data_IF_273205350035
#
_entry.id   IF_273205350035
#
_cell.length_a   1.000
_cell.length_b   1.000
_cell.length_c   1.000
_cell.angle_alpha   90.00
_cell.angle_beta   90.00
_cell.angle_gamma   90.00
#
_symmetry.space_group_name_H-M   'P 1'
#
loop_
_entity.id
_entity.type
_entity.pdbx_description
1 polymer ?
#
# COMPACT_ATOMS: atom_id res chain seq x y z
N UNK A 1 -47.75 4.19 -0.25
CA UNK A 1 -47.14 4.95 -0.88
C UNK A 1 -45.84 3.88 -1.21
N UNK A 2 -45.22 3.54 -2.10
CA UNK A 2 -44.44 2.83 -2.55
C UNK A 2 -43.15 2.55 -1.89
N UNK A 3 -42.88 1.70 0.00
CA UNK A 3 -41.88 1.49 -0.09
C UNK A 3 -40.67 1.18 -0.49
N UNK A 4 -39.60 2.20 -0.98
CA UNK A 4 -38.54 1.90 -2.02
C UNK A 4 -37.20 1.38 -1.13
N UNK A 5 -36.85 0.23 -0.66
CA UNK A 5 -36.55 -0.65 -0.34
C UNK A 5 -35.27 -1.08 -0.66
N UNK A 6 -33.98 0.16 -1.40
CA UNK A 6 -32.91 -0.25 -2.28
C UNK A 6 -31.71 -0.48 -1.50
N UNK A 7 -31.90 -0.16 0.06
CA UNK A 7 -30.67 -0.55 1.13
C UNK A 7 -30.16 -1.62 0.97
N UNK A 8 -29.39 -2.55 0.15
CA UNK A 8 -28.82 -3.60 -0.14
C UNK A 8 -27.32 -3.43 1.26
N UNK A 9 -26.99 -4.75 1.92
CA UNK A 9 -25.98 -4.64 3.24
C UNK A 9 -24.90 -4.70 2.04
N UNK A 10 -24.78 -5.49 0.81
CA UNK A 10 -24.11 -5.30 -0.41
C UNK A 10 -24.07 -3.75 -1.15
N UNK A 11 -22.83 -3.31 -0.54
CA UNK A 11 -22.82 -1.54 -1.31
C UNK A 11 -22.71 -0.72 -2.55
N UNK A 12 -23.73 -1.64 -3.38
CA UNK A 12 -24.16 -1.23 -4.64
C UNK A 12 -25.57 -1.25 -4.45
N UNK A 13 -26.03 -0.23 -5.14
CA UNK A 13 -27.76 -0.12 -4.94
C UNK A 13 -28.08 -0.03 -6.19
N UNK A 14 -29.01 -1.23 -6.58
CA UNK A 14 -29.74 -1.54 -7.92
C UNK A 14 -31.19 -1.66 -7.54
N UNK A 15 -32.11 -1.00 -8.59
CA UNK A 15 -33.09 -1.22 -8.68
C UNK A 15 -33.27 -2.24 -9.18
N UNK A 16 -34.54 -2.79 -8.77
CA UNK A 16 -35.32 -4.08 -9.18
C UNK A 16 -36.80 -3.17 -10.08
N UNK A 17 -36.97 -3.71 -11.44
CA UNK A 17 -37.70 -3.69 -12.20
C UNK A 17 -39.21 -4.33 -12.26
N UNK A 18 -38.91 -5.50 -11.28
CA UNK A 18 -40.17 -6.39 -11.52
C UNK A 18 -40.88 -6.42 -10.10
N UNK A 19 -40.34 -5.52 -9.52
CA UNK A 19 -41.39 -5.23 -8.02
C UNK A 19 -42.22 -3.87 -8.42
N UNK A 20 -41.43 -2.89 -9.00
CA UNK A 20 -42.13 -1.76 -9.34
C UNK A 20 -43.11 -1.89 -10.46
N UNK A 21 -43.10 -2.95 -11.52
CA UNK A 21 -44.36 -2.86 -11.93
C UNK A 21 -45.47 -3.76 -11.22
N UNK A 22 -45.24 -4.62 -10.43
CA UNK A 22 -46.12 -5.51 -9.48
C UNK A 22 -46.60 -3.81 -8.45
N UNK A 23 -46.07 -3.11 -7.76
CA UNK A 23 -46.59 -1.70 -7.14
C UNK A 23 -47.62 -0.99 -7.75
N UNK A 24 -47.48 -1.28 -9.05
CA UNK A 24 -48.05 0.18 -10.27
C UNK A 24 -48.98 -0.86 -10.67
N UNK A 25 -49.08 -1.96 -10.31
CA UNK A 25 -50.27 -2.45 -11.21
C UNK A 25 -51.25 -2.77 -9.92
N UNK A 26 -50.93 -2.54 -8.48
CA UNK A 26 -51.15 -2.98 -7.53
C UNK A 26 -52.09 -1.10 -6.98
N UNK A 27 -51.72 -0.34 -7.13
CA UNK A 27 -51.95 0.92 -7.05
C UNK A 27 -52.93 1.27 -7.94
N UNK A 28 -52.58 0.73 -9.29
CA UNK A 28 -53.80 1.15 -10.60
C UNK A 28 -55.37 0.37 -9.69
N UNK A 29 -54.76 -1.22 -9.45
CA UNK A 29 -56.34 -1.81 -9.04
C UNK A 29 -56.68 -1.28 -7.97
N UNK A 30 -56.03 -0.54 -6.48
CA UNK A 30 -56.68 -0.32 -5.66
C UNK A 30 -57.29 1.39 -5.88
N UNK A 31 -57.30 2.02 -7.16
CA UNK A 31 -58.24 3.04 -7.64
C UNK A 31 -59.17 2.59 -8.80
N UNK A 32 -58.87 2.07 -9.35
CA UNK A 32 -59.99 1.93 -10.22
C UNK A 32 -60.91 0.39 -9.93
N UNK A 33 -60.66 -0.67 -9.35
CA UNK A 33 -60.82 -1.90 -9.00
C UNK A 33 -60.07 -3.03 -9.03
N UNK A 34 -60.16 -4.34 -8.49
CA UNK A 34 -59.40 -5.58 -8.24
C UNK A 34 -59.79 -5.86 -9.79
N UNK A 35 -60.53 -6.14 -10.16
CA UNK A 35 -61.01 -6.65 -11.65
C UNK A 35 -60.59 -6.01 -12.99
N UNK A 36 -59.62 -5.06 -13.01
CA UNK A 36 -58.99 -4.16 -13.87
C UNK A 36 -57.82 -5.04 -14.79
N UNK A 37 -58.09 -5.17 -15.29
CA UNK A 37 -57.59 -5.77 -16.64
C UNK A 37 -55.83 -5.03 -17.22
N UNK A 38 -54.39 -5.73 -16.01
CA UNK A 38 -53.61 -5.08 -16.49
C UNK A 38 -52.68 -5.51 -17.33
N UNK A 39 -53.46 -6.41 -18.46
CA UNK A 39 -52.40 -7.10 -19.41
C UNK A 39 -51.69 -6.02 -20.34
N UNK A 40 -50.47 -6.32 -21.01
CA UNK A 40 -49.79 -4.87 -21.56
C UNK A 40 -50.27 -4.56 -22.86
N UNK A 41 -51.68 -5.62 -23.53
CA UNK A 41 -51.85 -4.56 -24.67
C UNK A 41 -53.06 -4.00 -24.55
N UNK A 42 -53.61 -4.06 -23.13
CA UNK A 42 -55.19 -3.00 -22.57
C UNK A 42 -54.53 -1.52 -23.16
N UNK A 43 -54.99 -0.82 -22.97
CA UNK A 43 -54.55 0.77 -22.78
C UNK A 43 -54.50 0.88 -21.19
N UNK A 44 -55.11 0.42 -20.23
CA UNK A 44 -54.52 0.30 -18.89
C UNK A 44 -53.19 -0.44 -19.03
N UNK A 45 -52.43 -1.28 -19.09
CA UNK A 45 -51.38 -1.92 -19.33
C UNK A 45 -49.88 -1.02 -20.13
N UNK A 46 -50.35 -0.08 -20.92
CA UNK A 46 -49.62 0.60 -21.94
C UNK A 46 -49.40 1.97 -20.60
N UNK A 47 -50.22 2.51 -19.57
CA UNK A 47 -50.23 3.17 -19.02
C UNK A 47 -49.41 2.62 -18.10
N UNK A 48 -49.96 1.95 -17.69
CA UNK A 48 -48.94 0.82 -16.32
C UNK A 48 -47.13 0.71 -16.63
N UNK A 49 -47.47 0.52 -17.95
CA UNK A 49 -45.61 0.21 -18.36
C UNK A 49 -45.36 1.54 -18.74
N UNK A 50 -45.27 2.92 -18.95
CA UNK A 50 -44.87 4.02 -18.87
C UNK A 50 -44.78 4.74 -17.57
N UNK A 51 -45.63 4.37 -17.04
CA UNK A 51 -45.30 4.57 -15.42
C UNK A 51 -44.36 3.98 -15.36
N UNK A 52 -43.98 2.84 -15.01
CA UNK A 52 -42.95 1.94 -14.50
C UNK A 52 -41.83 1.97 -14.63
N UNK A 53 -41.69 2.67 -15.79
CA UNK A 53 -40.51 2.74 -17.05
C UNK A 53 -40.17 4.59 -16.05
N UNK A 54 -41.40 4.91 -16.07
CA UNK A 54 -40.72 6.47 -15.52
C UNK A 54 -40.06 6.79 -14.00
N UNK A 55 -40.05 6.02 -13.48
CA UNK A 55 -40.39 5.15 -11.63
C UNK A 55 -39.09 4.79 -11.92
N UNK A 56 -38.55 3.65 -12.55
CA UNK A 56 -37.23 2.76 -12.68
C UNK A 56 -36.45 3.61 -13.54
N UNK A 57 -36.73 4.88 -14.63
CA UNK A 57 -35.80 5.84 -14.70
C UNK A 57 -35.05 6.36 -13.51
N UNK A 58 -35.88 7.06 -12.28
CA UNK A 58 -36.24 7.89 -11.60
C UNK A 58 -35.03 7.32 -10.64
N UNK A 59 -35.39 5.94 -10.07
CA UNK A 59 -34.97 4.94 -8.93
C UNK A 59 -33.06 4.77 -9.47
N UNK A 60 -33.05 4.24 -10.93
CA UNK A 60 -31.47 4.27 -11.28
C UNK A 60 -30.81 5.29 -11.52
N UNK A 61 -31.54 6.74 -11.71
CA UNK A 61 -30.28 8.00 -11.66
C UNK A 61 -30.30 8.33 -10.09
N UNK A 62 -30.80 8.02 -8.80
CA UNK A 62 -30.52 8.10 -7.87
C UNK A 62 -29.94 6.85 -6.98
N UNK A 63 -30.13 5.99 -7.67
CA UNK A 63 -29.08 4.44 -7.27
C UNK A 63 -27.60 4.82 -7.85
N UNK A 64 -27.44 5.45 -9.26
CA UNK A 64 -26.35 5.67 -9.75
C UNK A 64 -25.64 6.74 -9.25
N UNK A 65 -26.33 8.20 -8.88
CA UNK A 65 -25.73 9.50 -7.78
C UNK A 65 -25.38 8.60 -5.94
N UNK A 66 -26.55 7.81 -5.98
CA UNK A 66 -25.78 7.03 -4.08
C UNK A 66 -24.72 6.58 -4.38
N UNK A 67 -24.02 5.58 -5.51
CA UNK A 67 -23.25 4.45 -5.63
C UNK A 67 -21.91 5.25 -6.23
N UNK A 68 -21.77 6.89 -6.51
CA UNK A 68 -20.93 7.58 -6.06
C UNK A 68 -20.14 7.81 -5.18
N UNK A 69 -20.58 7.89 -4.09
CA UNK A 69 -19.98 7.80 -2.81
C UNK A 69 -18.85 6.98 -2.22
N UNK A 70 -18.85 5.62 -3.28
CA UNK A 70 -18.27 4.23 -2.97
C UNK A 70 -16.93 4.47 -3.90
N UNK A 71 -16.08 4.44 -2.90
CA UNK A 71 -14.58 4.80 -3.85
C UNK A 71 -14.02 3.39 -4.95
N UNK A 72 -14.25 2.55 -4.67
CA UNK A 72 -14.54 1.29 -5.91
C UNK A 72 -15.52 2.19 -7.06
N UNK A 73 -16.38 2.66 -7.07
CA UNK A 73 -17.36 2.34 -8.04
C UNK A 73 -17.23 3.59 -8.72
N UNK A 74 -17.20 4.99 -7.64
CA UNK A 74 -17.24 6.28 -8.14
C UNK A 74 -16.35 6.39 -9.45
N UNK A 75 -17.16 7.28 -10.25
CA UNK A 75 -16.07 8.31 -11.49
C UNK A 75 -16.38 9.80 -11.72
N UNK A 76 -15.25 10.29 -12.87
CA UNK A 76 -15.20 11.31 -13.02
C UNK A 76 -14.72 12.12 -11.23
N UNK A 77 -15.51 13.79 -11.44
CA UNK A 77 -15.65 14.62 -10.51
C UNK A 77 -16.15 13.64 -8.94
N UNK A 78 -16.41 13.06 -9.16
CA UNK A 78 -17.06 12.24 -7.34
C UNK A 78 -15.84 11.53 -7.05
N UNK A 79 -15.21 10.81 -7.77
CA UNK A 79 -13.96 10.39 -7.72
C UNK A 79 -12.80 10.68 -7.01
N UNK A 80 -12.51 12.07 -8.03
CA UNK A 80 -11.90 13.02 -7.53
C UNK A 80 -11.77 13.89 -6.25
N UNK A 81 -12.65 14.34 -6.23
CA UNK A 81 -13.74 14.97 -4.72
C UNK A 81 -13.10 14.14 -3.43
N UNK A 82 -13.41 12.62 -3.82
CA UNK A 82 -13.43 11.50 -2.77
C UNK A 82 -11.84 11.30 -2.52
N UNK A 83 -10.96 11.76 -3.38
CA UNK A 83 -9.75 11.62 -3.08
C UNK A 83 -8.90 12.80 -2.73
N UNK A 84 -9.57 13.93 -3.05
CA UNK A 84 -9.04 14.92 -2.61
C UNK A 84 -9.57 15.32 -1.13
N UNK A 85 -10.21 14.58 -0.54
CA UNK A 85 -10.53 14.64 1.04
C UNK A 85 -9.26 13.90 1.77
N UNK A 86 -8.38 12.97 1.01
CA UNK A 86 -7.59 12.27 1.85
C UNK A 86 -6.22 13.10 1.01
N UNK A 87 -6.33 14.14 0.27
CA UNK A 87 -4.95 15.18 0.23
C UNK A 87 -4.46 14.61 -1.24
N UNK A 88 -5.24 13.18 -1.91
CA UNK A 88 -4.61 12.94 -2.95
C UNK A 88 -5.29 13.47 -4.41
N UNK A 89 -4.76 13.80 -5.58
CA UNK A 89 -4.95 14.18 -6.91
C UNK A 89 -4.96 13.62 -8.47
N UNK A 90 -5.41 13.31 -8.94
CA UNK A 90 -4.89 13.36 -10.48
C UNK A 90 -4.05 13.86 -11.08
N UNK A 91 -2.98 13.05 -11.58
CA UNK A 91 -2.10 13.22 -12.51
C UNK A 91 -2.49 14.36 -14.22
N UNK A 92 -2.14 15.37 -14.28
CA UNK A 92 -2.98 16.31 -15.27
C UNK A 92 -2.11 15.87 -16.64
N UNK A 93 -2.96 15.77 -17.43
CA UNK A 93 -2.57 15.94 -18.82
C UNK A 93 -1.31 17.55 -18.99
N UNK A 94 -0.18 16.43 -19.66
CA UNK A 94 1.10 17.40 -19.25
C UNK A 94 0.95 17.23 -21.25
N UNK A 95 1.67 19.07 -21.75
CA UNK A 95 2.25 18.86 -23.35
C UNK A 95 3.53 18.42 -23.21
N UNK A 96 3.88 18.11 -24.63
CA UNK A 96 5.11 17.24 -25.35
C UNK A 96 5.41 19.06 -25.15
N UNK A 97 7.28 19.26 -25.02
CA UNK A 97 7.88 20.03 -24.89
C UNK A 97 8.88 19.50 -26.11
N UNK A 98 9.55 20.49 -26.91
CA UNK A 98 10.94 20.62 -27.53
C UNK A 98 11.87 21.48 -27.18
N UNK A 99 12.95 21.10 -26.40
CA UNK A 99 13.63 21.81 -26.14
C UNK A 99 15.10 22.33 -27.38
N UNK A 100 15.20 23.39 -27.74
CA UNK A 100 16.59 24.34 -28.36
C UNK A 100 16.14 24.26 -29.53
N UNK A 101 14.72 24.35 -29.81
CA UNK A 101 14.18 24.83 -31.06
C UNK A 101 14.90 25.63 -32.15
N UNK A 102 15.68 25.97 -33.22
CA UNK A 102 16.46 26.66 -34.36
C UNK A 102 15.14 27.33 -35.03
N UNK A 103 15.19 28.84 -34.90
CA UNK A 103 14.76 29.90 -35.81
C UNK A 103 15.86 30.70 -36.40
N UNK A 104 15.00 30.79 -37.56
CA UNK A 104 15.99 31.46 -38.32
C UNK A 104 15.17 32.66 -39.88
N UNK A 105 15.69 33.32 -39.87
CA UNK A 105 15.20 34.97 -40.90
C UNK A 105 15.77 36.01 -40.25
N UNK A 106 15.64 36.99 -40.53
CA UNK A 106 15.59 38.66 -40.27
C UNK A 106 16.17 38.81 -39.02
N UNK A 107 17.59 39.68 -39.01
CA UNK A 107 18.17 39.68 -37.51
C UNK A 107 17.06 41.02 -37.43
N UNK A 108 17.14 40.51 -35.73
CA UNK A 108 16.15 41.87 -35.26
C UNK A 108 14.52 41.58 -35.18
N UNK A 109 14.34 40.27 -35.59
CA UNK A 109 13.22 40.64 -36.14
C UNK A 109 12.27 39.54 -34.40
N UNK A 110 11.43 40.18 -33.81
CA UNK A 110 11.23 39.65 -32.47
C UNK A 110 9.94 38.28 -32.72
N UNK A 111 10.07 37.07 -32.29
CA UNK A 111 9.11 36.23 -32.02
C UNK A 111 8.40 36.54 -30.94
N UNK A 112 6.91 36.78 -30.82
CA UNK A 112 5.87 36.58 -29.43
C UNK A 112 5.94 34.96 -29.03
N UNK A 113 5.84 35.32 -27.33
CA UNK A 113 5.17 34.45 -26.79
C UNK A 113 3.83 33.44 -27.10
N UNK A 114 4.18 32.41 -27.80
CA UNK A 114 2.50 32.05 -28.13
C UNK A 114 2.19 31.97 -29.76
N UNK A 115 3.26 32.34 -30.94
CA UNK A 115 3.79 31.57 -31.73
C UNK A 115 4.00 30.81 -32.28
N UNK A 116 3.22 30.15 -33.50
CA UNK A 116 2.96 28.55 -33.93
C UNK A 116 4.27 28.15 -34.51
N UNK A 117 4.62 26.98 -34.69
CA UNK A 117 4.79 26.49 -35.82
C UNK A 117 4.38 25.20 -36.17
N UNK A 118 4.54 24.39 -36.88
CA UNK A 118 3.80 23.06 -37.42
C UNK A 118 4.15 22.13 -38.14
N UNK A 119 4.12 20.71 -37.91
CA UNK A 119 4.64 19.52 -38.74
C UNK A 119 4.03 19.19 -39.57
N UNK A 120 4.50 17.97 -40.14
CA UNK A 120 4.15 18.11 -41.81
C UNK A 120 2.89 16.87 -41.60
N UNK A 121 2.58 16.56 -40.39
CA UNK A 121 1.12 16.07 -39.86
C UNK A 121 0.15 16.64 -39.21
N UNK A 122 0.50 18.10 -39.15
CA UNK A 122 -0.36 19.12 -38.54
C UNK A 122 -0.36 19.62 -37.16
N UNK A 123 0.75 18.90 -36.71
CA UNK A 123 0.69 19.12 -34.95
C UNK A 123 1.61 20.59 -34.50
N UNK A 124 0.99 21.39 -33.57
CA UNK A 124 1.02 22.81 -33.58
C UNK A 124 1.65 22.90 -31.84
N UNK A 125 2.97 23.59 -32.63
CA UNK A 125 3.98 24.34 -30.94
C UNK A 125 3.80 25.33 -31.04
N UNK A 126 3.95 25.91 -29.75
CA UNK A 126 3.95 27.47 -29.29
C UNK A 126 4.97 27.48 -28.83
N UNK A 127 5.82 29.20 -28.73
CA UNK A 127 7.02 29.47 -28.27
C UNK A 127 6.56 29.69 -27.07
N UNK A 128 7.06 29.54 -25.88
CA UNK A 128 7.16 29.67 -24.26
C UNK A 128 7.16 31.13 -23.96
N UNK A 129 8.76 31.41 -24.94
CA UNK A 129 8.94 32.88 -24.43
C UNK A 129 8.99 33.63 -25.68
N UNK A 130 9.40 35.20 -25.94
CA UNK A 130 9.36 35.87 -26.56
C UNK A 130 10.63 35.20 -26.95
N UNK A 131 11.09 35.81 -28.54
CA UNK A 131 12.43 35.37 -29.11
C UNK A 131 12.90 36.20 -29.96
N UNK A 132 14.34 36.73 -30.00
CA UNK A 132 14.79 37.92 -30.89
C UNK A 132 15.54 37.20 -31.58
N UNK A 133 15.71 37.20 -33.08
CA UNK A 133 16.35 36.81 -34.13
C UNK A 133 18.12 37.53 -34.15
N UNK A 134 19.24 36.71 -33.91
CA UNK A 134 20.55 37.14 -33.84
C UNK A 134 21.09 37.77 -35.10
N UNK A 135 22.48 38.06 -34.89
CA UNK A 135 22.78 39.22 -36.22
C UNK A 135 23.23 38.30 -37.10
N UNK A 136 23.54 37.06 -36.69
CA UNK A 136 23.39 35.81 -37.67
C UNK A 136 22.28 35.16 -38.32
N UNK A 137 20.87 35.99 -38.31
CA UNK A 137 20.21 35.36 -38.46
C UNK A 137 19.29 34.05 -38.20
N UNK A 138 19.92 34.05 -36.69
CA UNK A 138 19.52 32.07 -36.40
C UNK A 138 19.01 32.84 -34.73
N UNK A 139 18.35 32.35 -33.78
CA UNK A 139 18.17 31.90 -32.60
C UNK A 139 17.69 30.70 -31.90
N UNK A 140 17.80 30.35 -30.71
CA UNK A 140 17.11 28.73 -30.15
C UNK A 140 16.14 29.09 -28.86
N UNK A 141 15.36 28.56 -29.37
CA UNK A 141 14.09 28.67 -27.93
C UNK A 141 13.24 27.30 -27.79
N UNK A 142 12.43 27.53 -26.81
CA UNK A 142 11.64 25.85 -26.41
C UNK A 142 10.36 26.40 -27.15
N UNK A 143 9.68 25.28 -27.57
CA UNK A 143 8.24 25.65 -27.87
C UNK A 143 7.47 24.30 -27.12
N UNK A 144 6.24 24.43 -27.02
CA UNK A 144 5.77 23.65 -26.70
C UNK A 144 4.08 23.13 -27.23
N UNK A 145 3.86 22.23 -27.03
CA UNK A 145 2.75 21.85 -27.84
C UNK A 145 1.03 22.40 -27.36
N UNK A 146 0.51 22.88 -28.43
CA UNK A 146 -0.77 23.28 -28.84
C UNK A 146 -1.51 22.58 -27.78
N UNK A 147 -1.57 21.78 -28.10
CA UNK A 147 -2.77 20.12 -27.61
C UNK A 147 -2.48 19.53 -26.47
N UNK A 148 -2.90 18.96 -25.33
CA UNK A 148 -2.06 17.86 -24.42
C UNK A 148 -2.08 16.88 -24.65
N UNK A 149 -1.19 16.24 -23.85
CA UNK A 149 -0.74 14.79 -24.32
C UNK A 149 0.29 14.54 -25.15
N UNK A 150 -0.12 13.42 -26.09
CA UNK A 150 1.34 12.43 -27.00
C UNK A 150 1.55 13.41 -27.96
N UNK A 151 2.17 14.60 -28.33
CA UNK A 151 2.42 14.61 -29.18
C UNK A 151 3.65 14.01 -29.69
N UNK A 152 3.99 13.71 -30.78
CA UNK A 152 5.70 12.98 -31.06
C UNK A 152 5.83 14.06 -32.24
N UNK A 153 7.23 14.68 -32.32
CA UNK A 153 7.78 15.62 -32.92
C UNK A 153 9.23 14.80 -33.23
N UNK A 154 9.58 13.96 -34.01
CA UNK A 154 10.81 13.68 -34.46
C UNK A 154 11.91 14.73 -34.55
N UNK A 155 13.36 15.12 -34.31
CA UNK A 155 13.93 15.84 -35.16
C UNK A 155 13.78 15.84 -36.48
N UNK A 156 14.26 16.65 -36.80
CA UNK A 156 13.51 17.79 -37.87
C UNK A 156 12.67 17.70 -38.62
N UNK A 157 11.65 17.34 -37.82
CA UNK A 157 10.09 17.25 -38.17
C UNK A 157 9.04 18.15 -37.95
N UNK A 158 9.53 19.54 -37.27
CA UNK A 158 9.10 20.79 -36.82
C UNK A 158 9.37 21.74 -37.91
N UNK A 159 8.62 21.84 -39.08
CA UNK A 159 9.28 22.66 -40.51
C UNK A 159 8.34 23.62 -40.87
N UNK A 160 6.82 23.77 -40.55
CA UNK A 160 6.16 24.95 -41.05
C UNK A 160 6.45 25.99 -39.98
N UNK A 161 5.66 26.79 -40.80
CA UNK A 161 5.23 28.10 -40.15
C UNK A 161 3.84 28.65 -39.83
N UNK A 162 3.14 28.27 -38.66
CA UNK A 162 2.00 28.12 -39.00
C UNK A 162 1.27 30.21 -38.86
N UNK A 163 2.26 30.86 -37.83
CA UNK A 163 1.98 32.46 -37.47
C UNK A 163 2.67 33.16 -38.53
N UNK A 164 1.99 33.86 -38.92
CA UNK A 164 2.17 35.37 -39.72
C UNK A 164 3.08 36.74 -38.82
N UNK A 165 4.41 35.98 -38.41
CA UNK A 165 5.06 36.56 -37.64
C UNK A 165 6.06 37.44 -39.57
N UNK A 166 5.94 38.71 -38.92
CA UNK A 166 6.84 39.54 -40.39
C UNK A 166 8.40 38.89 -39.87
N UNK A 167 9.95 38.61 -40.71
CA UNK A 167 11.29 38.32 -40.20
C UNK A 167 11.51 36.78 -39.95
N UNK A 168 10.40 36.42 -39.49
CA UNK A 168 10.49 35.05 -39.23
C UNK A 168 10.74 33.78 -40.57
N UNK A 169 11.44 33.15 -40.91
CA UNK A 169 11.54 32.79 -42.35
C UNK A 169 11.70 31.02 -42.19
N UNK A 170 12.15 30.88 -41.18
CA UNK A 170 12.59 29.09 -40.81
C UNK A 170 12.28 28.51 -39.65
N UNK A 171 12.04 27.06 -39.36
CA UNK A 171 12.01 26.95 -37.87
C UNK A 171 12.43 25.36 -38.12
N UNK A 172 13.56 24.36 -37.11
CA UNK A 172 13.84 23.16 -37.36
C UNK A 172 13.81 22.70 -35.72
N UNK A 173 13.55 21.20 -35.50
CA UNK A 173 13.78 21.08 -34.79
C UNK A 173 15.10 20.19 -34.23
N UNK A 174 16.28 20.54 -33.88
CA UNK A 174 17.37 19.97 -33.44
C UNK A 174 17.07 17.85 -32.47
N UNK A 175 16.19 18.37 -31.71
CA UNK A 175 15.98 17.07 -30.86
C UNK A 175 14.90 16.44 -30.80
N UNK A 176 14.31 15.50 -30.88
CA UNK A 176 13.02 15.02 -30.68
C UNK A 176 12.15 15.55 -29.47
N UNK A 177 10.81 15.43 -29.71
CA UNK A 177 9.73 16.26 -28.41
C UNK A 177 10.04 15.06 -27.16
N UNK A 178 9.81 16.18 -26.50
CA UNK A 178 9.86 15.29 -24.88
C UNK A 178 8.56 14.78 -24.80
N UNK A 179 7.78 14.03 -24.48
CA UNK A 179 6.47 13.55 -25.08
C UNK A 179 5.49 14.34 -23.64
N UNK A 180 4.80 14.49 -24.21
CA UNK A 180 3.14 14.74 -22.44
C UNK A 180 2.86 13.40 -22.28
N UNK A 181 1.60 13.46 -21.03
CA UNK A 181 1.30 12.88 -20.83
C UNK A 181 -0.43 13.16 -21.11
N UNK A 182 -0.95 11.99 -21.12
CA UNK A 182 -2.34 12.20 -20.88
C UNK A 182 -3.31 12.28 -19.85
N UNK A 183 -4.02 12.41 -19.22
CA UNK A 183 -4.82 12.89 -17.98
C UNK A 183 -5.17 10.86 -17.77
N UNK A 184 -4.92 11.15 -16.41
CA UNK A 184 -4.50 10.06 -15.56
C UNK A 184 -6.71 9.23 -15.41
N UNK A 185 -6.68 8.02 -15.99
CA UNK A 185 -8.00 7.39 -16.31
C UNK A 185 -8.64 7.14 -14.92
N UNK A 186 -9.55 6.96 -14.39
CA UNK A 186 -10.21 6.37 -12.75
C UNK A 186 -9.81 5.39 -12.99
N UNK A 187 -9.35 4.31 -13.68
CA UNK A 187 -8.90 2.91 -13.89
C UNK A 187 -7.51 3.27 -12.61
N UNK A 188 -6.90 3.68 -13.89
CA UNK A 188 -5.76 3.83 -12.87
C UNK A 188 -5.16 4.80 -11.61
N UNK A 189 -5.86 5.96 -11.41
CA UNK A 189 -6.45 7.02 -10.23
C UNK A 189 -6.73 5.86 -9.33
N UNK A 190 -7.81 5.27 -9.33
CA UNK A 190 -8.56 4.07 -8.36
C UNK A 190 -7.33 3.18 -7.93
N UNK A 191 -6.81 2.29 -8.55
CA UNK A 191 -4.99 1.28 -8.69
C UNK A 191 -4.34 2.25 -7.60
N UNK A 192 -3.70 3.43 -8.27
CA UNK A 192 -3.20 4.28 -7.34
C UNK A 192 -3.84 4.74 -5.75
N UNK A 193 -4.77 5.44 -5.79
CA UNK A 193 -5.13 5.87 -4.83
C UNK A 193 -5.47 4.26 -3.52
N UNK A 194 -5.57 3.00 -3.97
CA UNK A 194 -5.87 2.47 -2.83
C UNK A 194 -4.41 1.81 -2.19
N UNK A 195 -3.46 2.08 -3.61
CA UNK A 195 -1.74 1.54 -2.91
C UNK A 195 -1.11 2.79 -2.08
N UNK A 196 -1.92 4.45 -2.59
CA UNK A 196 -1.41 5.71 -1.61
C UNK A 196 -1.92 5.66 -0.12
N UNK A 197 -3.05 4.72 -0.21
CA UNK A 197 -4.05 4.78 1.46
C UNK A 197 -3.40 3.94 2.57
N UNK A 198 -2.73 2.95 1.96
CA UNK A 198 -1.73 2.21 2.87
C UNK A 198 -0.71 2.79 3.48
N UNK A 199 -0.35 4.11 2.68
CA UNK A 199 0.82 4.85 3.64
C UNK A 199 0.17 5.38 4.86
N UNK A 200 -0.86 5.65 4.89
CA UNK A 200 -1.30 7.18 5.42
C UNK A 200 -2.35 5.83 7.31
N UNK A 201 -1.72 4.74 7.00
CA UNK A 201 -2.49 3.43 7.95
C UNK A 201 -2.11 2.67 8.80
N UNK A 202 -0.78 2.57 8.78
CA UNK A 202 -0.29 2.03 9.90
C UNK A 202 0.14 2.50 10.95
N UNK A 203 -0.54 1.52 12.48
CA UNK A 203 0.42 2.28 13.61
C UNK A 203 1.64 2.19 13.45
N UNK A 204 1.90 3.61 14.33
CA UNK A 204 3.87 3.83 14.08
C UNK A 204 4.36 2.50 14.49
N UNK A 205 3.74 1.54 15.51
CA UNK A 205 4.27 0.90 16.29
C UNK A 205 4.71 -0.48 15.35
N UNK A 206 3.38 -0.92 14.16
CA UNK A 206 3.18 -1.47 12.95
C UNK A 206 4.26 -1.56 12.11
N UNK A 207 4.46 -0.26 11.84
CA UNK A 207 5.58 0.51 10.60
C UNK A 207 6.51 0.23 10.88
N UNK A 208 7.25 1.02 12.37
CA UNK A 208 8.20 0.07 12.82
C UNK A 208 8.67 -1.37 12.76
N UNK A 209 8.15 -2.04 13.21
CA UNK A 209 7.81 -3.57 12.90
C UNK A 209 8.21 -3.84 11.85
N UNK A 210 7.17 -3.46 10.61
CA UNK A 210 7.46 -4.04 9.51
C UNK A 210 8.52 -3.68 8.84
N UNK A 211 9.13 -2.22 8.84
CA UNK A 211 10.85 -1.92 8.05
C UNK A 211 11.70 -2.69 8.43
N UNK A 212 11.53 -2.84 10.09
CA UNK A 212 12.42 -3.39 10.54
C UNK A 212 12.59 -5.13 10.10
N UNK A 213 11.49 -5.80 9.71
CA UNK A 213 11.62 -6.93 9.46
C UNK A 213 11.28 -7.51 8.19
N UNK A 214 11.42 -5.91 7.44
CA UNK A 214 11.49 -5.97 5.69
C UNK A 214 13.47 -5.95 5.38
N UNK A 215 14.38 -5.56 6.70
CA UNK A 215 15.69 -5.60 6.50
C UNK A 215 16.27 -6.88 6.11
N UNK A 216 17.26 -6.99 5.40
CA UNK A 216 18.05 -8.47 5.72
C UNK A 216 18.37 -8.65 6.86
N UNK A 217 18.79 -10.00 7.25
CA UNK A 217 18.85 -10.83 8.42
C UNK A 217 18.46 -10.12 9.66
N UNK A 218 17.33 -9.52 9.90
CA UNK A 218 16.50 -9.22 10.77
C UNK A 218 15.37 -11.19 10.71
N UNK A 219 15.66 -11.44 12.26
CA UNK A 219 14.66 -12.82 12.04
C UNK A 219 13.78 -12.40 12.77
N UNK A 220 13.89 -11.88 14.44
CA UNK A 220 13.39 -11.33 15.10
C UNK A 220 13.21 -10.11 15.61
N UNK A 221 12.04 -9.73 16.24
CA UNK A 221 12.34 -8.28 17.27
C UNK A 221 11.11 -8.11 18.62
N UNK A 222 11.38 -7.46 18.99
CA UNK A 222 10.42 -7.34 20.21
C UNK A 222 10.45 -5.71 20.18
N UNK A 223 8.96 -4.72 19.93
CA UNK A 223 8.55 -3.43 20.40
C UNK A 223 8.05 -3.18 21.51
N UNK A 224 7.96 -2.15 21.98
CA UNK A 224 7.24 -1.64 23.60
C UNK A 224 7.80 -0.11 23.23
N UNK A 225 6.31 0.69 23.90
CA UNK A 225 6.55 2.12 23.80
C UNK A 225 6.20 2.61 25.23
N UNK A 226 6.75 3.92 25.67
CA UNK A 226 6.65 4.24 26.57
C UNK A 226 5.78 5.85 26.20
N UNK A 227 4.28 5.85 26.33
CA UNK A 227 3.77 7.06 25.78
C UNK A 227 3.46 7.88 26.77
N UNK A 228 3.50 7.26 28.47
CA UNK A 228 3.83 8.96 29.46
C UNK A 228 4.62 9.88 29.53
N UNK A 229 4.53 10.54 30.37
CA UNK A 229 5.51 11.88 30.92
C UNK A 229 6.07 11.41 32.08
N UNK A 230 6.07 10.03 32.28
CA UNK A 230 6.97 9.48 33.15
C UNK A 230 8.03 8.46 32.77
N UNK A 231 9.42 7.80 33.38
CA UNK A 231 9.98 6.63 33.50
C UNK A 231 9.00 5.34 33.64
N UNK A 232 9.25 4.45 32.93
CA UNK A 232 7.90 3.58 32.96
C UNK A 232 9.10 2.19 32.90
N UNK A 233 8.70 1.35 34.27
CA UNK A 233 9.55 -0.09 33.46
C UNK A 233 8.29 -1.56 33.15
N UNK A 234 9.09 -1.74 31.99
CA UNK A 234 7.50 -2.83 31.34
C UNK A 234 9.21 -4.19 31.20
N UNK A 235 8.12 -5.41 31.64
CA UNK A 235 8.86 -6.39 31.30
C UNK A 235 10.26 -6.69 31.90
N UNK A 236 11.02 -5.73 32.80
CA UNK A 236 12.44 -5.68 32.96
C UNK A 236 13.35 -4.47 32.15
N UNK A 237 12.53 -3.87 31.50
CA UNK A 237 12.97 -2.63 30.48
C UNK A 237 12.99 -1.51 31.14
N UNK A 238 13.45 -0.19 31.66
CA UNK A 238 13.73 0.70 31.69
C UNK A 238 13.55 1.67 30.64
N UNK A 239 12.08 2.07 30.46
CA UNK A 239 11.73 3.13 29.52
C UNK A 239 11.63 4.59 30.28
N UNK A 240 12.49 5.82 28.99
CA UNK A 240 12.55 7.19 29.81
C UNK A 240 11.02 7.49 28.97
N UNK A 241 10.41 9.14 29.77
CA UNK A 241 9.17 9.51 28.95
C UNK A 241 9.31 9.61 27.53
N UNK A 242 8.30 9.94 26.92
CA UNK A 242 8.11 9.77 25.53
C UNK A 242 9.09 8.95 24.85
N UNK A 243 8.91 7.83 24.76
CA UNK A 243 9.89 7.04 23.79
C UNK A 243 9.44 5.27 23.55
N UNK A 244 9.94 5.39 22.56
CA UNK A 244 10.41 3.69 21.66
C UNK A 244 11.37 2.94 22.55
N UNK A 245 11.21 1.43 22.43
CA UNK A 245 12.15 0.53 23.01
C UNK A 245 11.51 -0.58 21.83
N UNK A 246 12.87 -0.74 21.54
CA UNK A 246 13.51 -1.84 20.43
C UNK A 246 14.06 -2.65 20.94
N UNK A 247 14.04 -3.71 20.52
CA UNK A 247 14.74 -5.35 20.97
C UNK A 247 15.30 -6.15 19.81
N UNK A 248 16.32 -5.94 18.63
CA UNK A 248 16.23 -6.55 17.33
C UNK A 248 17.28 -7.81 17.31
N UNK A 249 16.84 -9.40 17.15
CA UNK A 249 17.82 -10.10 16.70
C UNK A 249 18.29 -9.87 14.83
N UNK A 250 19.55 -10.44 15.02
CA UNK A 250 19.83 -10.04 13.31
C UNK A 250 19.96 -8.70 12.73
N UNK A 251 20.10 -8.38 11.73
CA UNK A 251 20.31 -7.46 10.55
C UNK A 251 21.56 -6.75 11.30
N UNK A 252 21.82 -5.26 9.97
CA UNK A 252 22.99 -4.39 10.03
C UNK A 252 22.16 -3.71 11.02
N UNK A 253 23.37 -2.85 11.75
CA UNK A 253 23.19 -1.68 13.02
C UNK A 253 22.82 -0.61 12.40
N UNK A 254 23.72 -0.27 10.60
CA UNK A 254 23.67 0.89 10.44
C UNK A 254 21.78 0.81 9.53
N UNK A 255 21.76 0.06 9.20
CA UNK A 255 20.36 -0.03 8.31
C UNK A 255 19.16 -0.23 9.56
N UNK A 256 19.04 -0.77 10.84
CA UNK A 256 17.82 -0.93 11.80
C UNK A 256 17.80 0.71 11.97
N UNK A 257 18.71 1.43 12.17
CA UNK A 257 19.31 2.60 13.27
C UNK A 257 18.19 3.66 12.26
N UNK A 258 18.94 3.62 10.78
CA UNK A 258 18.23 4.24 9.39
C UNK A 258 16.57 4.42 9.53
N UNK A 259 16.47 2.67 9.50
CA UNK A 259 14.56 2.77 9.60
C UNK A 259 13.76 3.03 10.69
N UNK A 260 14.44 2.79 12.03
CA UNK A 260 14.03 3.68 13.57
C UNK A 260 13.87 5.04 13.40
N UNK A 261 14.75 5.51 12.85
CA UNK A 261 14.86 7.06 12.33
C UNK A 261 13.98 7.36 11.59
N UNK A 262 13.22 6.84 10.25
CA UNK A 262 12.56 7.04 9.20
C UNK A 262 11.23 6.73 9.31
N UNK A 263 11.18 5.82 10.75
CA UNK A 263 9.49 5.10 11.02
C UNK A 263 8.93 5.83 12.22
N UNK A 264 9.77 6.44 13.10
CA UNK A 264 9.33 6.83 14.33
C UNK A 264 8.82 8.48 14.19
N UNK A 265 8.02 8.37 15.09
CA UNK A 265 7.29 9.90 15.20
C UNK A 265 8.66 11.19 16.45
N UNK A 266 7.82 12.26 15.36
CA UNK A 266 8.96 13.51 15.95
C UNK A 266 8.62 13.90 17.49
N UNK A 267 9.64 14.25 18.05
CA UNK A 267 10.05 14.16 19.49
C UNK A 267 9.62 13.02 20.63
N UNK A 268 9.79 11.56 20.07
CA UNK A 268 9.89 10.53 20.78
C UNK A 268 11.45 10.18 20.99
N UNK A 269 11.83 9.88 22.03
CA UNK A 269 12.96 9.15 22.65
C UNK A 269 13.40 8.12 22.00
N UNK A 270 14.47 7.44 22.34
CA UNK A 270 15.62 6.14 21.90
C UNK A 270 15.46 5.07 23.38
N UNK A 271 15.52 4.16 23.31
CA UNK A 271 15.94 3.69 24.53
C UNK A 271 16.91 2.08 23.90
N UNK A 272 18.05 1.93 24.21
CA UNK A 272 18.88 0.55 24.18
C UNK A 272 20.26 0.97 24.59
N UNK A 273 21.22 0.01 24.25
CA UNK A 273 22.44 -0.05 24.87
C UNK A 273 23.58 0.57 23.97
N UNK A 274 22.97 -0.05 22.23
CA UNK A 274 23.55 0.23 21.28
C UNK A 274 23.23 1.21 20.78
N UNK A 275 23.77 2.36 20.42
CA UNK A 275 23.75 4.08 19.92
C UNK A 275 24.29 4.03 18.63
N UNK A 276 23.92 4.53 17.59
CA UNK A 276 23.90 4.84 16.18
C UNK A 276 23.78 5.99 15.73
N UNK A 277 25.13 7.09 15.07
CA UNK A 277 24.53 7.88 14.39
C UNK A 277 24.11 8.25 12.96
N UNK A 278 23.02 8.62 12.91
CA UNK A 278 22.12 8.45 11.55
C UNK A 278 21.97 10.11 10.97
N UNK A 279 22.72 10.46 10.06
CA UNK A 279 22.11 11.80 9.40
C UNK A 279 20.24 11.99 9.21
N UNK A 280 19.95 12.56 9.56
CA UNK A 280 18.42 12.94 8.43
C UNK A 280 18.71 13.63 7.55
N UNK A 281 18.49 13.47 6.45
CA UNK A 281 18.42 14.18 5.27
C UNK A 281 17.97 15.68 4.66
N UNK A 282 16.75 15.56 5.18
CA UNK A 282 16.43 17.20 4.45
C UNK A 282 16.59 18.08 5.74
N UNK A 283 16.94 17.92 6.97
CA UNK A 283 17.54 18.70 7.82
C UNK A 283 19.23 19.10 8.03
N UNK A 284 19.80 17.62 8.04
CA UNK A 284 21.21 17.67 7.82
C UNK A 284 21.82 17.09 9.40
N UNK A 285 20.83 17.29 10.43
CA UNK A 285 20.50 16.78 11.79
C UNK A 285 21.51 15.30 12.12
N UNK A 286 21.45 15.28 12.86
CA UNK A 286 22.56 14.15 12.74
C UNK A 286 21.86 13.38 14.55
N UNK A 287 21.17 12.49 14.57
CA UNK A 287 20.37 11.87 15.46
C UNK A 287 20.84 10.56 16.32
N UNK A 288 20.99 10.45 17.24
CA UNK A 288 21.47 8.92 18.07
C UNK A 288 20.03 8.29 18.25
N UNK A 289 20.38 7.15 17.23
CA UNK A 289 19.51 6.51 16.99
C UNK A 289 19.85 4.94 18.02
N UNK A 290 19.15 4.82 18.95
CA UNK A 290 19.09 3.63 20.43
C UNK A 290 18.36 2.62 20.41
N UNK A 291 18.79 1.30 20.46
CA UNK A 291 18.18 -0.34 20.51
C UNK A 291 18.89 -0.79 21.13
N UNK A 292 18.03 -2.19 21.51
CA UNK A 292 18.84 -3.45 21.88
C UNK A 292 19.20 -4.60 20.98
N UNK A 293 20.56 -5.66 20.71
CA UNK A 293 20.58 -6.44 20.43
C UNK A 293 20.09 -7.81 21.15
N UNK A 294 19.65 -8.71 21.20
CA UNK A 294 18.60 -9.79 21.68
C UNK A 294 19.69 -10.75 21.94
N UNK A 295 19.92 -11.07 23.21
CA UNK A 295 21.08 -12.46 23.79
C UNK A 295 20.20 -13.78 23.68
N UNK A 296 21.25 -14.49 22.95
CA UNK A 296 20.89 -15.69 22.61
C UNK A 296 20.86 -16.84 23.91
N UNK A 297 20.01 -17.56 23.93
CA UNK A 297 19.77 -18.32 25.33
C UNK A 297 19.48 -19.45 24.75
N UNK A 298 21.06 -20.38 24.67
CA UNK A 298 20.59 -21.90 24.02
C UNK A 298 20.14 -22.86 25.14
N UNK A 299 18.97 -23.52 25.00
CA UNK A 299 17.88 -24.39 25.83
C UNK A 299 18.07 -25.49 25.39
N UNK A 300 18.74 -26.55 26.49
CA UNK A 300 18.64 -28.02 26.08
C UNK A 300 17.28 -28.71 26.25
N UNK A 301 16.66 -29.47 25.51
CA UNK A 301 15.34 -30.23 25.28
C UNK A 301 15.04 -31.85 25.69
N UNK A 302 14.58 -32.18 26.53
CA UNK A 302 14.28 -33.80 26.72
C UNK A 302 12.94 -34.50 26.74
N UNK A 303 12.50 -35.00 25.64
CA UNK A 303 11.46 -35.27 25.53
C UNK A 303 11.47 -36.92 25.97
N UNK A 304 10.45 -37.08 26.77
CA UNK A 304 9.93 -39.10 26.96
C UNK A 304 9.30 -39.10 25.98
N UNK A 305 9.31 -40.42 25.14
CA UNK A 305 8.26 -40.68 24.40
C UNK A 305 7.98 -42.33 24.38
N UNK A 306 6.61 -42.83 24.76
CA UNK A 306 6.69 -44.19 24.66
C UNK A 306 7.51 -45.19 23.50
N UNK A 307 7.89 -46.46 23.71
CA UNK A 307 8.65 -46.97 22.78
C UNK A 307 7.37 -47.25 21.21
N UNK A 308 7.74 -46.88 19.70
CA UNK A 308 7.39 -46.87 18.69
C UNK A 308 8.27 -47.87 18.06
N UNK A 309 7.94 -47.78 16.41
CA UNK A 309 8.27 -48.42 15.58
C UNK A 309 8.99 -47.19 14.78
N UNK A 310 9.11 -46.05 14.84
CA UNK A 310 9.11 -45.37 13.96
C UNK A 310 10.73 -44.80 14.43
N UNK A 311 11.41 -44.06 14.24
CA UNK A 311 13.02 -43.61 14.27
C UNK A 311 12.64 -42.09 15.24
N UNK A 312 12.50 -42.38 16.72
CA UNK A 312 11.68 -41.11 17.34
C UNK A 312 13.23 -40.65 17.66
N UNK A 313 14.55 -40.77 17.64
CA UNK A 313 15.87 -40.53 17.92
C UNK A 313 16.09 -39.06 17.18
N UNK A 314 15.94 -39.69 15.66
CA UNK A 314 16.16 -38.82 15.01
C UNK A 314 14.99 -38.07 14.30
N UNK A 315 13.73 -38.33 13.81
CA UNK A 315 12.18 -37.52 13.88
C UNK A 315 12.31 -36.15 15.18
N UNK A 316 12.36 -36.67 16.42
CA UNK A 316 11.73 -35.64 17.50
C UNK A 316 13.16 -34.33 17.44
N UNK A 317 14.45 -34.37 17.96
CA UNK A 317 15.44 -33.37 17.34
C UNK A 317 14.96 -32.37 16.34
N UNK A 318 14.56 -33.42 14.99
CA UNK A 318 14.95 -32.56 14.06
C UNK A 318 12.89 -32.03 14.41
N UNK A 319 12.39 -32.13 14.84
CA UNK A 319 10.99 -31.51 15.24
C UNK A 319 10.90 -30.36 15.98
N UNK A 320 12.06 -30.35 17.13
CA UNK A 320 11.74 -29.73 18.28
C UNK A 320 12.74 -28.44 17.46
N UNK A 321 13.86 -28.75 16.63
CA UNK A 321 14.45 -27.55 16.02
C UNK A 321 13.53 -26.69 15.05
N UNK A 322 12.90 -27.69 13.80
CA UNK A 322 12.02 -27.07 13.27
C UNK A 322 10.47 -26.31 13.55
N UNK A 323 10.19 -26.41 15.18
CA UNK A 323 9.42 -25.90 16.03
C UNK A 323 9.28 -24.55 16.27
N UNK A 324 11.50 -24.52 17.15
CA UNK A 324 11.91 -23.68 17.43
C UNK A 324 11.87 -22.30 16.02
N UNK A 325 12.53 -22.93 15.05
CA UNK A 325 12.50 -21.93 14.05
C UNK A 325 11.43 -21.70 12.84
N UNK A 326 10.18 -21.65 13.69
CA UNK A 326 8.68 -21.58 13.25
C UNK A 326 8.63 -22.23 11.89
N UNK A 327 9.39 -23.44 11.48
CA UNK A 327 9.17 -24.01 10.13
C UNK A 327 7.54 -24.84 10.20
N UNK A 328 7.09 -24.91 11.15
CA UNK A 328 5.58 -25.48 11.66
C UNK A 328 4.06 -24.97 11.41
N UNK A 329 3.02 -25.35 10.75
CA UNK A 329 2.32 -24.57 10.33
C UNK A 329 1.81 -24.40 11.38
N UNK A 330 1.11 -22.82 11.15
CA UNK A 330 0.26 -22.02 12.08
C UNK A 330 1.42 -21.28 13.68
N UNK A 331 2.73 -21.52 13.78
CA UNK A 331 3.66 -21.19 14.95
C UNK A 331 4.89 -20.47 14.12
N UNK A 332 5.09 -19.42 14.59
CA UNK A 332 5.96 -18.13 14.45
C UNK A 332 7.67 -18.40 14.54
N UNK A 333 7.84 -19.94 15.50
CA UNK A 333 8.79 -19.79 16.27
C UNK A 333 9.28 -19.13 17.37
N UNK A 334 10.24 -18.90 17.57
CA UNK A 334 10.91 -18.61 19.00
C UNK A 334 11.62 -17.10 18.49
N UNK A 335 10.33 -16.33 19.39
CA UNK A 335 11.03 -14.91 18.88
C UNK A 335 11.72 -13.99 20.14
N UNK A 336 12.15 -13.31 19.85
CA UNK A 336 12.74 -12.33 20.84
C UNK A 336 11.69 -12.14 22.08
N UNK A 337 11.96 -12.35 23.28
CA UNK A 337 10.71 -12.00 24.50
C UNK A 337 10.15 -13.70 24.43
N UNK A 338 9.55 -14.28 23.81
CA UNK A 338 8.67 -15.06 23.62
C UNK A 338 8.91 -16.49 24.62
N UNK A 339 8.14 -17.01 25.57
CA UNK A 339 8.20 -17.48 26.81
C UNK A 339 8.82 -19.26 25.81
N UNK A 340 9.73 -19.81 26.44
CA UNK A 340 9.47 -21.66 25.76
C UNK A 340 8.37 -22.40 26.87
N UNK A 341 7.30 -22.87 26.07
CA UNK A 341 6.43 -23.80 26.78
C UNK A 341 6.80 -25.21 26.07
N UNK A 342 7.12 -26.35 27.12
CA UNK A 342 7.33 -27.76 26.77
C UNK A 342 5.87 -28.83 26.29
N UNK A 343 4.99 -27.74 26.51
CA UNK A 343 3.46 -28.03 25.77
C UNK A 343 3.26 -27.82 24.28
N UNK A 344 3.81 -26.72 23.83
CA UNK A 344 3.73 -26.19 22.78
C UNK A 344 4.92 -27.12 22.03
N UNK A 345 5.96 -27.69 22.60
CA UNK A 345 7.26 -28.23 22.33
C UNK A 345 6.36 -29.84 21.74
N UNK A 346 5.82 -30.44 22.62
CA UNK A 346 5.14 -31.61 22.60
C UNK A 346 3.98 -31.90 21.25
N UNK A 347 3.19 -30.65 21.05
CA UNK A 347 2.68 -30.56 19.87
C UNK A 347 3.43 -30.37 18.95
N UNK A 348 4.39 -29.22 18.55
CA UNK A 348 4.84 -29.62 17.17
C UNK A 348 5.86 -30.93 16.91
N UNK A 349 6.14 -31.90 17.94
CA UNK A 349 6.53 -32.93 17.52
C UNK A 349 5.45 -33.69 17.39
N UNK A 350 4.66 -33.71 17.65
CA UNK A 350 3.38 -34.82 17.12
C UNK A 350 2.28 -34.40 16.31
N UNK A 351 2.97 -33.03 15.68
CA UNK A 351 2.31 -32.33 14.13
C UNK A 351 3.42 -33.16 13.00
N UNK A 352 4.65 -32.87 13.56
CA UNK A 352 5.50 -33.87 12.61
C UNK A 352 5.51 -35.35 11.69
N UNK A 353 5.06 -36.21 13.66
CA UNK A 353 4.60 -37.45 13.52
C UNK A 353 3.96 -37.88 14.53
N UNK A 354 2.88 -37.72 14.16
CA UNK A 354 1.61 -38.24 14.72
C UNK A 354 1.40 -39.50 15.37
N UNK A 355 1.91 -40.54 15.36
CA UNK A 355 2.67 -41.91 15.45
C UNK A 355 3.43 -42.03 17.18
N UNK A 356 3.96 -40.70 17.17
CA UNK A 356 4.84 -40.32 18.27
C UNK A 356 3.77 -40.14 19.39
N UNK A 357 3.88 -41.14 20.57
CA UNK A 357 3.05 -40.51 21.84
C UNK A 357 4.56 -40.16 22.68
N UNK A 358 4.14 -38.70 23.11
CA UNK A 358 4.99 -37.74 23.74
C UNK A 358 4.42 -37.81 25.15
N UNK A 359 5.04 -38.63 26.30
CA UNK A 359 4.66 -38.58 28.02
C UNK A 359 4.86 -37.32 28.76
N UNK A 360 6.13 -36.73 28.18
CA UNK A 360 6.82 -35.85 29.12
C UNK A 360 7.72 -34.50 28.12
N UNK A 361 8.02 -33.34 28.29
CA UNK A 361 8.98 -32.55 27.86
C UNK A 361 9.34 -31.88 28.94
N UNK A 362 10.36 -31.61 29.06
CA UNK A 362 11.42 -30.84 30.07
C UNK A 362 12.57 -29.91 29.52
N UNK A 363 12.83 -28.44 29.81
CA UNK A 363 13.83 -27.94 29.32
C UNK A 363 14.64 -27.92 30.40
N UNK A 364 15.88 -27.13 29.71
CA UNK A 364 16.98 -26.96 30.76
C UNK A 364 18.54 -26.23 30.05
N UNK A 365 18.93 -24.91 31.10
CA UNK A 365 19.99 -23.92 30.61
C UNK A 365 21.25 -25.10 30.50
N UNK A 366 21.50 -26.19 31.33
CA UNK A 366 23.05 -26.80 31.53
C UNK A 366 22.52 -28.33 31.57
N UNK A 367 21.75 -28.69 30.95
CA UNK A 367 21.73 -30.02 30.42
C UNK A 367 21.67 -30.85 31.54
N UNK A 368 21.77 -30.70 32.85
CA UNK A 368 21.18 -31.44 34.35
C UNK A 368 20.12 -31.19 34.82
N UNK A 369 19.73 -30.08 34.80
CA UNK A 369 18.73 -29.36 36.19
C UNK A 369 17.84 -29.44 34.47
N UNK A 370 16.49 -30.24 35.37
CA UNK A 370 15.37 -30.40 34.11
C UNK A 370 14.16 -30.06 34.48
N UNK A 371 13.08 -29.03 34.06
CA UNK A 371 12.13 -28.74 34.58
C UNK A 371 10.94 -28.73 33.35
N UNK A 372 9.90 -29.51 33.94
CA UNK A 372 8.80 -29.21 33.04
C UNK A 372 7.78 -28.44 32.94
N UNK A 373 8.35 -27.15 33.60
CA UNK A 373 7.53 -25.75 33.32
C UNK A 373 7.62 -24.88 32.21
N UNK A 374 6.94 -23.69 31.90
CA UNK A 374 7.41 -23.07 30.84
C UNK A 374 8.68 -21.87 31.62
N UNK A 375 9.76 -21.89 30.73
CA UNK A 375 10.56 -21.07 30.65
C UNK A 375 10.50 -19.55 30.53
N UNK A 376 10.70 -18.87 31.33
CA UNK A 376 10.82 -17.72 31.03
C UNK A 376 11.74 -16.84 30.36
N UNK A 377 11.56 -15.97 29.13
CA UNK A 377 12.54 -15.07 28.40
C UNK A 377 11.78 -13.77 28.43
N UNK A 378 13.22 -13.09 28.44
CA UNK A 378 13.24 -11.87 28.90
C UNK A 378 13.20 -11.00 27.34
N UNK A 379 12.66 -9.87 27.43
CA UNK A 379 12.25 -9.28 26.55
C UNK A 379 13.50 -8.63 25.89
N UNK A 380 14.67 -9.27 26.40
CA UNK A 380 16.20 -8.71 25.49
C UNK A 380 16.71 -9.84 25.52
N UNK A 381 16.15 -10.92 25.35
CA UNK A 381 16.73 -12.39 24.90
C UNK A 381 16.11 -12.98 24.40
N UNK A 382 16.62 -14.03 23.28
CA UNK A 382 16.09 -14.68 22.34
C UNK A 382 15.94 -16.38 22.63
N UNK A 383 15.54 -17.58 23.07
CA UNK A 383 15.65 -18.73 23.10
C UNK A 383 16.02 -19.70 21.57
N UNK A 384 16.91 -20.52 21.79
CA UNK A 384 17.10 -21.64 20.88
C UNK A 384 17.58 -22.61 21.21
N UNK A 385 17.17 -23.73 20.24
CA UNK A 385 17.32 -25.11 20.75
C UNK A 385 18.00 -25.54 19.08
N UNK A 386 18.79 -26.08 19.63
CA UNK A 386 18.94 -26.81 18.10
C UNK A 386 18.62 -28.57 18.44
N UNK A 387 19.19 -28.86 17.25
CA UNK A 387 18.96 -30.61 17.41
C UNK A 387 19.95 -31.41 18.34
N UNK A 388 21.23 -30.77 18.53
CA UNK A 388 22.09 -31.61 19.23
C UNK A 388 21.61 -31.20 20.68
N UNK A 389 20.98 -30.34 20.95
CA UNK A 389 20.42 -29.63 22.69
C UNK A 389 19.39 -30.81 22.97
N UNK A 390 18.70 -31.80 22.29
CA UNK A 390 17.79 -32.59 22.25
C UNK A 390 17.87 -34.24 22.82
N UNK A 391 17.16 -34.11 23.74
CA UNK A 391 17.73 -35.32 24.39
C UNK A 391 16.35 -36.65 23.76
N UNK A 392 16.20 -37.51 23.34
CA UNK A 392 15.12 -38.61 23.47
C UNK A 392 15.44 -39.57 24.12
N UNK A 393 14.32 -40.22 25.31
CA UNK A 393 14.43 -41.14 26.38
C UNK A 393 13.07 -42.03 26.37
N UNK A 394 13.39 -43.73 25.98
CA UNK A 394 12.29 -44.25 25.87
C UNK A 394 11.73 -44.30 27.05
N UNK A 395 10.32 -44.41 27.45
CA UNK A 395 9.56 -45.43 28.22
C UNK A 395 8.63 -46.84 27.71
#
# INVERSE_FOLDING_TARGET
MADYKYITSSGVIIPDTGDQRTAVEDEFKAVFGQDLDVSPETPQGVLITMETENRDAVARNNAELANQINPDIAGGVFLDAIWALMGGQRWDATRSILTQVAFGGVPGTIIPKGSLAETMAGDQFSTTRALIIGKDGKTTGDMRAVDTGLTECPAGQLNGIASSVLGWETVTNPTSAVLGRVAESDLQSRRRRKLTLAKNTVSVGEAITSALYELEGVRSLAYRENYTDVPMIFEGVTMVPHSVYVCVEGGDSQEIAGALLRTKTIGAAFNGSEEIEVPEPVSGQTYNVKFDRAKEVVLFCRVTVKKTSVDAQTIIPAAVEAWANGETEGDGGLVVGREVSPFEISAGVNSAEPRLFVTRVELSLNGTDWSSDTFPVKLTEVARINRSAVQVVFV
#
